data_IF_170721431916
#
_entry.id   IF_170721431916
#
_cell.length_a   1.000
_cell.length_b   1.000
_cell.length_c   1.000
_cell.angle_alpha   90.00
_cell.angle_beta   90.00
_cell.angle_gamma   90.00
#
_symmetry.space_group_name_H-M   'P 1'
#
loop_
_entity.id
_entity.type
_entity.pdbx_description
1 polymer ?
#
# COMPACT_ATOMS: atom_id res chain seq x y z
N UNK A 1 -24.73 -15.96 -3.23
CA UNK A 1 -23.87 -14.46 -3.51
C UNK A 1 -23.71 -15.21 -2.00
N UNK A 2 -22.10 -15.00 -1.87
CA UNK A 2 -20.93 -15.89 -1.10
C UNK A 2 -21.25 -14.86 0.52
N UNK A 3 -21.25 -15.73 1.88
CA UNK A 3 -20.73 -14.80 2.80
C UNK A 3 -19.69 -13.83 3.20
N UNK A 4 -18.87 -14.43 2.61
CA UNK A 4 -17.59 -13.48 2.29
C UNK A 4 -17.56 -12.37 1.17
N UNK A 5 -18.30 -12.38 -0.18
CA UNK A 5 -18.40 -11.35 -0.91
C UNK A 5 -19.23 -9.86 0.34
N UNK A 6 -20.18 -10.38 1.13
CA UNK A 6 -21.01 -9.51 1.77
C UNK A 6 -19.82 -8.76 2.52
N UNK A 7 -19.22 -9.75 3.36
CA UNK A 7 -18.19 -9.09 4.66
C UNK A 7 -17.22 -8.08 3.66
N UNK A 8 -16.45 -8.67 2.41
CA UNK A 8 -15.70 -7.80 1.92
C UNK A 8 -16.12 -6.77 1.58
N UNK A 9 -17.44 -6.67 0.82
CA UNK A 9 -18.09 -5.32 0.31
C UNK A 9 -18.44 -4.71 1.76
N UNK A 10 -18.76 -5.31 2.81
CA UNK A 10 -19.00 -4.18 4.39
C UNK A 10 -17.55 -3.52 4.58
N UNK A 11 -16.49 -4.34 4.81
CA UNK A 11 -15.40 -3.71 4.99
C UNK A 11 -14.76 -2.28 4.48
N UNK A 12 -15.03 -3.15 2.39
CA UNK A 12 -14.97 -1.95 1.89
C UNK A 12 -15.42 -0.28 2.02
N UNK A 13 -16.69 -0.31 2.20
CA UNK A 13 -17.68 0.49 2.65
C UNK A 13 -17.44 1.26 4.43
N UNK A 14 -17.28 0.78 5.17
CA UNK A 14 -16.49 0.73 5.94
C UNK A 14 -15.40 1.69 6.51
N UNK A 15 -14.34 0.90 5.67
CA UNK A 15 -13.07 2.03 5.76
C UNK A 15 -13.48 3.28 5.03
N UNK A 16 -14.44 3.72 3.95
CA UNK A 16 -14.03 4.80 3.32
C UNK A 16 -14.45 5.51 3.75
N UNK A 17 -15.82 5.23 4.94
CA UNK A 17 -16.27 6.19 5.66
C UNK A 17 -15.36 7.16 6.55
N UNK A 18 -14.56 6.27 7.42
CA UNK A 18 -13.79 6.12 8.31
C UNK A 18 -12.71 7.20 8.03
N UNK A 19 -12.30 7.35 6.76
CA UNK A 19 -11.43 7.93 6.20
C UNK A 19 -11.64 9.82 5.85
N UNK A 20 -13.51 9.87 5.91
CA UNK A 20 -13.57 11.25 5.24
C UNK A 20 -13.74 11.56 6.99
N UNK A 21 -14.34 11.37 7.85
CA UNK A 21 -14.70 11.55 9.03
C UNK A 21 -12.85 12.32 9.79
N UNK A 22 -12.09 12.01 9.61
CA UNK A 22 -10.68 12.68 10.08
C UNK A 22 -10.38 13.83 9.66
N UNK A 23 -11.52 14.29 8.05
CA UNK A 23 -11.03 15.92 7.50
C UNK A 23 -11.66 16.94 8.14
N UNK A 24 -12.74 17.12 8.82
CA UNK A 24 -13.53 17.42 9.25
C UNK A 24 -13.80 17.68 10.92
N UNK A 25 -12.57 18.00 11.47
CA UNK A 25 -12.77 18.42 13.30
C UNK A 25 -12.47 19.72 13.42
N UNK A 26 -13.85 20.42 13.51
CA UNK A 26 -13.11 21.77 13.78
C UNK A 26 -12.48 22.05 15.16
N UNK A 27 -11.27 22.46 15.41
CA UNK A 27 -11.08 22.56 16.07
C UNK A 27 -11.51 23.87 17.12
N UNK A 28 -12.24 23.33 18.64
CA UNK A 28 -12.42 24.10 19.65
C UNK A 28 -11.24 25.16 20.41
N UNK A 29 -11.33 26.68 19.77
CA UNK A 29 -10.95 27.93 19.96
C UNK A 29 -11.29 27.90 21.45
N UNK A 30 -9.99 28.01 21.70
CA UNK A 30 -10.01 28.94 23.22
C UNK A 30 -11.50 30.01 24.04
N UNK A 31 -12.05 29.70 24.56
CA UNK A 31 -12.98 31.13 25.26
C UNK A 31 -12.24 31.81 26.16
N UNK A 32 -12.41 33.21 25.70
CA UNK A 32 -12.26 33.26 27.07
C UNK A 32 -13.17 34.52 27.63
N UNK A 33 -12.60 34.41 29.37
CA UNK A 33 -13.17 34.78 30.46
C UNK A 33 -14.68 35.63 30.33
N UNK A 34 -15.79 36.06 30.21
CA UNK A 34 -16.43 37.27 30.19
C UNK A 34 -16.68 37.36 31.60
N UNK A 35 -16.81 37.69 32.86
CA UNK A 35 -17.01 38.54 33.88
C UNK A 35 -18.88 38.96 34.10
N UNK A 36 -19.29 38.49 34.84
CA UNK A 36 -20.73 39.38 35.20
C UNK A 36 -21.22 39.65 36.57
N UNK A 37 -21.16 41.04 37.55
CA UNK A 37 -21.22 40.42 38.66
C UNK A 37 -22.45 41.00 39.05
N UNK A 38 -22.90 40.84 40.20
CA UNK A 38 -23.91 41.28 40.84
C UNK A 38 -24.66 40.45 41.81
N UNK A 39 -24.32 41.07 43.49
CA UNK A 39 -24.78 39.83 44.64
C UNK A 39 -26.30 40.05 44.95
N UNK A 40 -26.64 39.56 46.62
CA UNK A 40 -25.65 38.98 47.25
C UNK A 40 -26.44 38.07 48.16
N UNK A 41 -25.69 37.71 49.67
CA UNK A 41 -25.80 36.88 51.02
C UNK A 41 -27.38 37.35 51.66
N UNK A 42 -27.65 36.39 52.23
CA UNK A 42 -27.13 35.65 53.82
C UNK A 42 -27.43 34.61 53.76
N UNK A 43 -26.76 33.51 55.04
CA UNK A 43 -27.07 33.24 56.15
C UNK A 43 -25.81 31.91 56.21
N UNK A 44 -25.02 32.21 57.67
CA UNK A 44 -23.96 31.22 57.95
C UNK A 44 -23.89 29.52 58.78
N UNK A 45 -23.11 29.04 58.66
CA UNK A 45 -22.27 28.17 59.70
C UNK A 45 -21.88 26.30 59.09
N UNK A 46 -20.98 25.43 59.48
CA UNK A 46 -20.15 25.50 60.06
C UNK A 46 -19.17 24.09 59.09
N UNK A 47 -18.15 24.77 59.50
CA UNK A 47 -16.60 23.93 58.93
C UNK A 47 -16.99 22.14 58.84
N UNK A 48 -16.86 21.35 57.50
CA UNK A 48 -17.02 19.84 57.70
C UNK A 48 -15.78 19.52 56.56
N UNK A 49 -14.88 19.45 57.32
CA UNK A 49 -13.62 17.64 57.19
C UNK A 49 -13.35 17.93 55.78
N UNK A 50 -12.54 18.47 55.03
CA UNK A 50 -11.96 17.92 53.82
C UNK A 50 -11.51 16.61 53.93
N UNK A 51 -11.86 15.23 52.85
CA UNK A 51 -11.53 14.28 52.23
C UNK A 51 -10.26 14.29 51.45
N UNK A 52 -9.09 13.86 51.84
CA UNK A 52 -7.89 13.56 51.61
C UNK A 52 -8.74 12.75 50.09
N UNK A 53 -8.08 13.42 48.64
CA UNK A 53 -8.20 12.53 47.79
C UNK A 53 -7.98 11.02 47.58
N UNK A 54 -8.04 10.08 47.93
CA UNK A 54 -7.75 8.55 47.39
C UNK A 54 -6.51 8.68 46.21
N UNK A 55 -5.25 8.21 46.29
CA UNK A 55 -4.66 7.90 45.61
C UNK A 55 -5.39 7.57 43.65
N UNK A 56 -5.52 8.35 42.83
CA UNK A 56 -5.98 7.29 41.42
C UNK A 56 -4.87 6.19 40.96
N UNK A 57 -5.55 5.30 41.69
CA UNK A 57 -4.52 4.02 41.08
C UNK A 57 -4.68 4.26 39.49
N UNK A 58 -3.49 4.38 38.41
CA UNK A 58 -3.75 4.52 37.65
C UNK A 58 -3.50 2.67 36.85
N UNK A 59 -4.16 2.51 35.62
CA UNK A 59 -4.59 1.11 35.34
C UNK A 59 -3.32 0.97 35.17
N UNK A 60 -3.15 -0.15 35.74
CA UNK A 60 -1.28 -0.72 35.32
C UNK A 60 -1.46 -1.27 33.78
N UNK A 61 -0.55 -0.23 33.38
CA UNK A 61 -0.08 -1.14 31.62
C UNK A 61 0.37 -2.45 32.28
N UNK A 62 -0.36 -3.69 31.86
CA UNK A 62 0.22 -5.03 31.33
C UNK A 62 -0.41 -4.91 30.23
N UNK A 63 -0.74 -4.55 29.43
CA UNK A 63 -0.77 -4.70 27.65
C UNK A 63 0.04 -4.85 26.66
N UNK A 64 0.77 -4.32 27.10
CA UNK A 64 1.90 -3.73 26.10
C UNK A 64 2.93 -5.18 25.73
N UNK A 65 3.60 -5.94 26.33
CA UNK A 65 4.19 -7.01 25.71
C UNK A 65 3.25 -8.04 24.66
N UNK A 66 2.14 -8.08 24.88
CA UNK A 66 1.30 -8.71 24.10
C UNK A 66 1.06 -8.18 22.91
N UNK A 67 0.41 -6.90 22.72
CA UNK A 67 0.45 -6.28 21.38
C UNK A 67 1.86 -5.98 21.13
N UNK A 68 3.19 -6.04 21.26
CA UNK A 68 4.28 -6.16 20.58
C UNK A 68 4.32 -7.11 20.04
N UNK A 69 4.18 -8.75 20.56
CA UNK A 69 4.53 -9.84 20.37
C UNK A 69 3.66 -10.37 19.16
N UNK A 70 2.46 -9.53 19.08
CA UNK A 70 1.31 -9.65 17.82
C UNK A 70 1.92 -8.64 16.92
N UNK A 71 2.56 -7.77 16.97
CA UNK A 71 3.21 -6.88 16.24
C UNK A 71 4.72 -7.30 15.46
N UNK A 72 5.20 -7.88 16.07
CA UNK A 72 6.20 -8.66 15.43
C UNK A 72 5.69 -10.25 14.46
N UNK A 73 4.78 -10.51 15.13
CA UNK A 73 4.13 -11.62 14.43
C UNK A 73 3.64 -11.45 13.18
N UNK A 74 2.90 -10.34 13.05
CA UNK A 74 2.24 -9.35 11.90
C UNK A 74 3.40 -9.03 10.71
N UNK A 75 4.66 -8.05 11.34
CA UNK A 75 5.39 -7.87 10.82
C UNK A 75 6.10 -9.13 10.08
N UNK A 76 6.86 -9.99 10.57
CA UNK A 76 7.55 -11.59 10.13
C UNK A 76 6.55 -12.05 9.19
N UNK A 77 5.30 -12.18 9.08
CA UNK A 77 3.90 -12.60 8.18
C UNK A 77 3.54 -12.01 6.79
N UNK A 78 3.84 -10.39 7.30
CA UNK A 78 4.06 -9.98 5.76
C UNK A 78 4.99 -9.55 5.12
N UNK A 79 6.24 -10.07 5.87
CA UNK A 79 7.75 -10.38 5.12
C UNK A 79 7.38 -11.76 4.17
N UNK A 80 6.81 -12.65 4.77
CA UNK A 80 7.18 -13.76 4.37
C UNK A 80 5.78 -14.29 3.44
N UNK A 81 4.45 -13.16 3.44
CA UNK A 81 3.58 -13.36 2.65
C UNK A 81 3.53 -12.58 1.19
N UNK A 82 4.73 -11.29 1.05
CA UNK A 82 5.48 -11.00 0.24
C UNK A 82 6.24 -11.62 -0.77
N UNK A 83 6.78 -12.75 -0.06
CA UNK A 83 7.69 -13.76 -0.97
C UNK A 83 6.80 -14.82 -1.23
N UNK A 84 5.96 -15.62 -0.60
CA UNK A 84 5.07 -16.14 -0.89
C UNK A 84 4.22 -16.03 -2.13
N UNK A 85 3.78 -14.63 -2.29
CA UNK A 85 3.17 -14.15 -3.17
C UNK A 85 3.86 -14.19 -4.77
N UNK A 86 5.12 -13.28 -4.75
CA UNK A 86 5.79 -13.67 -5.67
C UNK A 86 6.42 -14.91 -6.40
N UNK A 87 6.53 -15.92 -5.40
CA UNK A 87 7.02 -17.42 -5.65
C UNK A 87 5.50 -18.28 -6.21
N UNK A 88 4.85 -17.90 -5.38
CA UNK A 88 3.14 -18.47 -5.99
C UNK A 88 3.03 -17.88 -7.93
N UNK A 89 3.49 -16.45 -7.79
CA UNK A 89 3.37 -15.85 -9.16
C UNK A 89 3.97 -16.47 -9.99
N UNK A 90 5.47 -16.47 -9.84
CA UNK A 90 6.18 -16.74 -10.19
C UNK A 90 6.16 -18.74 -11.06
N UNK A 91 5.39 -19.07 -10.14
CA UNK A 91 4.69 -20.78 -10.56
C UNK A 91 4.11 -20.75 -11.11
N UNK A 92 2.62 -19.96 -11.37
CA UNK A 92 1.31 -19.82 -11.84
C UNK A 92 1.34 -18.72 -12.88
N UNK A 93 1.88 -17.76 -12.58
CA UNK A 93 1.90 -17.23 -14.02
C UNK A 93 3.49 -16.73 -15.18
N UNK A 94 3.11 -17.10 -16.18
CA UNK A 94 4.21 -17.75 -17.29
C UNK A 94 4.94 -16.49 -18.02
N UNK A 95 4.22 -15.09 -17.17
CA UNK A 95 4.69 -13.60 -18.21
C UNK A 95 5.07 -12.85 -16.30
N UNK A 96 5.28 -13.27 -15.30
CA UNK A 96 5.62 -13.09 -13.96
C UNK A 96 6.45 -12.50 -14.01
N UNK A 97 7.58 -13.01 -14.63
CA UNK A 97 9.09 -12.21 -14.41
C UNK A 97 9.05 -11.12 -15.16
N UNK A 98 8.71 -11.09 -16.59
CA UNK A 98 8.52 -10.03 -17.21
C UNK A 98 7.61 -8.81 -17.01
N UNK A 99 6.79 -9.11 -16.22
CA UNK A 99 6.03 -8.45 -15.20
C UNK A 99 6.63 -7.42 -14.47
N UNK A 100 7.00 -8.38 -13.24
CA UNK A 100 8.06 -7.83 -12.32
C UNK A 100 9.62 -7.07 -12.89
N UNK A 101 10.23 -7.06 -13.94
CA UNK A 101 10.92 -6.90 -14.69
C UNK A 101 10.39 -5.18 -15.23
N UNK A 102 9.16 -5.42 -15.74
CA UNK A 102 8.89 -3.93 -16.06
C UNK A 102 8.20 -3.42 -15.42
N UNK A 103 7.68 -3.91 -13.51
CA UNK A 103 7.22 -2.80 -13.26
C UNK A 103 8.61 -2.31 -12.51
N UNK A 104 9.32 -3.21 -12.32
CA UNK A 104 10.75 -2.73 -11.52
C UNK A 104 11.30 -1.53 -12.24
N UNK A 105 10.85 -0.98 -13.21
CA UNK A 105 11.68 -0.38 -14.00
C UNK A 105 10.84 1.22 -13.64
N UNK A 106 9.54 1.02 -13.18
CA UNK A 106 8.62 2.30 -12.73
C UNK A 106 9.22 3.07 -11.80
N UNK A 107 9.45 4.19 -11.47
CA UNK A 107 9.76 4.94 -10.42
C UNK A 107 9.10 4.74 -9.08
N UNK A 108 7.80 4.88 -9.46
CA UNK A 108 6.72 4.79 -8.41
C UNK A 108 6.69 3.06 -7.52
N UNK A 109 6.78 2.38 -8.55
CA UNK A 109 7.12 1.09 -7.51
C UNK A 109 8.49 1.21 -6.62
N UNK A 110 9.52 1.81 -7.46
CA UNK A 110 11.22 1.90 -6.83
C UNK A 110 10.99 2.47 -5.60
N UNK A 111 10.27 3.45 -5.12
CA UNK A 111 9.86 4.31 -4.46
C UNK A 111 9.35 3.79 -3.48
N UNK A 112 8.08 3.17 -4.04
CA UNK A 112 7.63 1.72 -2.65
C UNK A 112 8.28 0.93 -2.01
N UNK A 113 9.14 -0.07 -2.73
CA UNK A 113 10.53 -0.79 -2.53
C UNK A 113 11.60 -0.31 -1.69
N UNK A 114 11.46 0.85 -1.84
CA UNK A 114 12.77 1.33 -1.20
C UNK A 114 12.03 1.94 0.46
N UNK A 115 11.04 2.74 0.02
CA UNK A 115 9.61 3.07 1.78
C UNK A 115 9.57 2.29 2.49
N UNK A 116 9.60 0.78 1.67
CA UNK A 116 9.38 -0.86 2.76
C UNK A 116 10.60 -1.03 2.70
N UNK A 117 11.66 -0.98 2.44
CA UNK A 117 13.28 -1.33 2.99
C UNK A 117 13.09 -0.47 3.67
N UNK A 118 13.10 0.78 4.20
CA UNK A 118 13.65 2.12 4.92
C UNK A 118 12.65 1.93 6.43
N UNK A 119 11.37 1.30 6.56
CA UNK A 119 10.25 0.64 7.55
C UNK A 119 11.53 -0.47 8.13
N UNK A 120 11.50 -1.59 7.31
CA UNK A 120 11.82 -2.55 7.73
C UNK A 120 13.32 -2.57 8.55
N UNK A 121 14.06 -1.28 7.81
CA UNK A 121 15.64 -0.92 9.00
C UNK A 121 15.08 -0.55 9.70
N UNK A 122 14.27 0.45 10.52
CA UNK A 122 13.57 1.26 10.94
C UNK A 122 12.79 0.31 12.41
N UNK A 123 12.00 -0.65 12.23
CA UNK A 123 11.85 -1.57 12.76
C UNK A 123 12.35 -1.91 13.96
N UNK A 124 13.85 -2.30 14.26
CA UNK A 124 14.33 -2.93 15.33
C UNK A 124 14.05 -1.91 16.19
N UNK A 125 14.52 -0.26 16.08
CA UNK A 125 14.49 1.30 16.61
C UNK A 125 13.26 1.24 16.96
N UNK A 126 11.90 1.01 16.52
CA UNK A 126 10.64 1.74 16.55
C UNK A 126 10.00 1.61 18.25
N UNK A 127 9.13 2.21 18.54
CA UNK A 127 8.28 2.06 19.62
C UNK A 127 7.25 1.18 19.10
N UNK A 128 6.30 1.20 20.18
CA UNK A 128 5.46 0.24 20.01
C UNK A 128 4.14 0.86 19.25
N UNK A 129 3.98 2.35 19.34
CA UNK A 129 3.13 3.18 18.57
C UNK A 129 3.52 2.68 17.24
N UNK A 130 4.91 3.27 16.87
CA UNK A 130 5.55 3.67 15.40
C UNK A 130 5.30 2.22 15.10
N UNK A 131 5.77 0.89 15.39
CA UNK A 131 5.17 -0.07 15.37
C UNK A 131 4.55 -0.81 14.67
N UNK A 132 2.93 -0.50 15.04
CA UNK A 132 1.98 -0.64 13.95
C UNK A 132 1.64 0.38 13.10
N UNK A 133 2.27 1.68 13.11
CA UNK A 133 2.22 2.54 11.86
C UNK A 133 3.36 1.69 10.39
N UNK A 134 4.07 1.08 11.46
CA UNK A 134 5.10 0.43 10.04
C UNK A 134 4.48 -0.51 9.90
N UNK A 135 3.69 -1.74 10.75
CA UNK A 135 2.73 -2.80 10.22
C UNK A 135 2.08 -2.59 8.99
N UNK A 136 0.98 -1.35 8.76
CA UNK A 136 0.00 -0.85 8.39
C UNK A 136 0.71 -0.58 6.97
N UNK A 137 1.35 0.41 7.13
CA UNK A 137 2.59 1.01 5.61
C UNK A 137 2.92 0.02 5.14
N UNK A 138 3.36 -1.11 5.58
CA UNK A 138 4.30 -2.32 5.01
C UNK A 138 3.21 -3.02 4.44
N UNK A 139 2.04 -3.45 5.07
CA UNK A 139 0.78 -4.31 4.43
C UNK A 139 0.31 -3.34 3.41
N UNK A 140 -0.14 -1.63 3.27
CA UNK A 140 -0.42 -0.66 2.00
C UNK A 140 0.64 -1.00 1.09
N UNK A 141 1.88 -0.83 1.19
CA UNK A 141 3.20 -1.12 0.41
C UNK A 141 2.77 -2.77 -0.30
N UNK A 142 2.84 -3.45 0.45
CA UNK A 142 2.60 -4.61 -0.34
C UNK A 142 1.41 -4.48 -1.12
N UNK A 143 0.15 -4.23 -0.81
CA UNK A 143 -1.14 -4.10 -1.49
C UNK A 143 -0.75 -3.62 -3.14
N UNK A 144 -0.29 -2.37 -3.01
CA UNK A 144 0.02 -1.67 -3.77
C UNK A 144 0.85 -2.17 -5.14
N UNK A 145 1.96 -2.68 -4.34
CA UNK A 145 3.17 -3.10 -5.11
C UNK A 145 2.57 -4.85 -6.07
N UNK A 146 1.66 -5.47 -5.27
CA UNK A 146 1.26 -6.37 -6.18
C UNK A 146 0.17 -6.34 -6.94
N UNK A 147 -0.43 -4.81 -6.51
CA UNK A 147 -1.46 -4.57 -7.36
C UNK A 147 -0.99 -4.04 -8.97
N UNK A 148 0.18 -3.35 -8.80
CA UNK A 148 0.87 -2.66 -10.01
C UNK A 148 1.16 -4.09 -10.88
N UNK A 149 1.79 -5.30 -10.60
CA UNK A 149 2.51 -6.53 -10.55
C UNK A 149 1.35 -6.89 -11.79
N UNK A 150 0.11 -7.20 -10.85
CA UNK A 150 -1.17 -8.11 -11.40
C UNK A 150 -1.84 -6.79 -12.53
N UNK A 151 -1.42 -5.66 -12.69
CA UNK A 151 -1.97 -5.15 -13.74
C UNK A 151 -1.24 -4.99 -14.83
N UNK A 152 0.42 -5.17 -14.57
CA UNK A 152 1.30 -5.47 -15.61
C UNK A 152 0.92 -6.97 -16.11
N UNK A 153 0.75 -7.83 -14.99
CA UNK A 153 0.48 -9.00 -16.01
C UNK A 153 -0.89 -9.27 -16.78
N UNK A 154 -2.03 -8.52 -16.70
CA UNK A 154 -2.81 -8.66 -17.41
C UNK A 154 -2.61 -8.02 -18.54
N UNK A 155 -1.87 -6.54 -18.71
CA UNK A 155 -1.80 -5.83 -19.78
C UNK A 155 -0.78 -7.20 -20.37
N UNK A 156 0.11 -7.95 -19.96
CA UNK A 156 1.06 -8.57 -20.77
C UNK A 156 0.09 -9.39 -21.28
N UNK A 157 -0.88 -10.25 -20.55
CA UNK A 157 -1.34 -11.28 -21.27
C UNK A 157 -2.85 -10.97 -22.12
N UNK A 158 -2.69 -9.69 -21.96
CA UNK A 158 -3.44 -9.44 -23.66
C UNK A 158 -2.97 -8.92 -25.07
N UNK A 159 -1.25 -8.70 -24.69
CA UNK A 159 -0.47 -8.33 -25.64
C UNK A 159 -0.40 -9.82 -26.62
N UNK A 160 -0.72 -9.86 -28.00
CA UNK A 160 -0.63 -11.16 -28.81
C UNK A 160 1.43 -11.61 -28.39
N UNK A 161 1.39 -12.53 -28.38
CA UNK A 161 2.65 -13.26 -27.62
C UNK A 161 3.42 -12.74 -29.22
N UNK A 162 3.93 -12.18 -28.94
CA UNK A 162 5.42 -11.93 -29.98
C UNK A 162 6.08 -13.19 -30.03
N UNK A 163 5.92 -13.76 -31.02
CA UNK A 163 6.90 -14.90 -31.09
C UNK A 163 8.55 -14.75 -30.88
N UNK A 164 9.14 -15.37 -30.36
CA UNK A 164 10.65 -15.06 -30.76
C UNK A 164 11.23 -14.75 -31.84
N UNK A 165 11.23 -13.31 -32.40
CA UNK A 165 12.13 -13.38 -33.54
C UNK A 165 13.65 -13.83 -33.58
N UNK A 166 13.58 -15.06 -34.28
CA UNK A 166 13.90 -15.35 -34.40
C UNK A 166 15.65 -14.81 -35.49
N UNK A 167 15.52 -13.78 -35.41
CA UNK A 167 17.04 -13.02 -36.42
C UNK A 167 17.93 -13.47 -36.49
N UNK A 168 17.18 -14.66 -37.46
CA UNK A 168 18.35 -15.11 -38.45
C UNK A 168 18.18 -13.87 -39.86
N UNK A 169 19.10 -13.03 -40.18
CA UNK A 169 19.16 -12.18 -40.95
C UNK A 169 18.77 -12.84 -42.36
N UNK A 170 17.14 -12.54 -42.71
CA UNK A 170 16.22 -13.13 -43.72
C UNK A 170 17.16 -11.88 -44.73
N UNK A 171 17.73 -12.68 -45.38
CA UNK A 171 17.99 -12.62 -46.87
C UNK A 171 16.67 -12.68 -47.48
N UNK A 172 15.93 -11.16 -48.43
CA UNK A 172 14.63 -11.73 -48.76
C UNK A 172 14.51 -12.30 -50.05
N UNK A 173 14.48 -13.54 -50.04
CA UNK A 173 14.07 -14.47 -51.03
C UNK A 173 12.64 -14.20 -51.40
N UNK A 174 12.28 -12.78 -52.22
CA UNK A 174 11.21 -12.84 -52.63
C UNK A 174 10.98 -13.84 -53.65
N UNK A 175 10.15 -15.03 -53.40
CA UNK A 175 9.42 -15.69 -54.47
C UNK A 175 8.66 -15.58 -55.29
N UNK A 176 9.36 -14.56 -55.91
CA UNK A 176 8.18 -13.67 -57.32
C UNK A 176 9.45 -13.83 -58.18
N UNK A 177 8.54 -14.71 -59.49
CA UNK A 177 9.35 -14.71 -60.52
C UNK A 177 10.19 -13.14 -61.35
N UNK A 178 11.57 -12.89 -61.59
CA UNK A 178 11.81 -11.96 -62.19
C UNK A 178 10.87 -11.11 -63.24
N UNK A 179 10.62 -10.10 -63.17
CA UNK A 179 10.00 -9.59 -64.25
C UNK A 179 10.95 -9.42 -65.22
N UNK A 180 10.94 -9.74 -66.63
CA UNK A 180 11.45 -9.96 -67.64
C UNK A 180 11.88 -8.45 -68.07
N UNK A 181 13.43 -8.78 -68.10
CA UNK A 181 14.59 -7.44 -68.28
C UNK A 181 13.74 -6.61 -69.48
N UNK A 182 14.16 -5.36 -69.66
CA UNK A 182 14.06 -4.35 -70.46
C UNK A 182 15.02 -4.67 -72.07
N UNK A 183 14.43 -4.72 -72.85
CA UNK A 183 15.39 -5.47 -74.54
C UNK A 183 16.57 -3.85 -74.28
N UNK A 184 17.62 -4.18 -74.69
CA UNK A 184 18.94 -3.46 -74.84
C UNK A 184 18.36 -2.10 -75.72
N UNK A 185 18.97 -0.94 -75.24
CA UNK A 185 18.82 -0.40 -76.60
C UNK A 185 19.76 -0.30 -77.62
N UNK A 186 18.84 0.13 -78.48
CA UNK A 186 19.58 -0.39 -80.29
C UNK A 186 20.29 1.07 -80.55
N UNK A 187 21.47 1.33 -80.03
CA UNK A 187 22.69 2.45 -80.37
C UNK A 187 22.85 1.88 -81.98
N UNK A 188 22.02 3.12 -82.68
CA UNK A 188 22.36 3.36 -84.45
C UNK A 188 23.73 4.44 -84.35
N UNK A 189 24.63 4.19 -84.93
CA UNK A 189 26.13 4.86 -85.12
C UNK A 189 25.37 5.95 -85.55
#
# INVERSE_FOLDING_TARGET
>A
MNRSTLIFGLLIVCGAAYLASKIFAPLPVAQPSTRVPTAPRPVPAPPVVRPRPAPVVAPVVAKQPEVRTVLETRFNELREEGRVIRDSLMKSEPKANQAYDNVGRSPDYQALVNRRRFLEGTWGQAGDAEKQAIVDEVNAIRQQTVGMVLAELSRLNTQPATQPNTTAPQTQRSNAAPPPAPPPPIIYM
#
